data_IF_577775894488
#
_entry.id   IF_577775894488
#
_cell.length_a   1.000
_cell.length_b   1.000
_cell.length_c   1.000
_cell.angle_alpha   90.00
_cell.angle_beta   90.00
_cell.angle_gamma   90.00
#
_symmetry.space_group_name_H-M   'P 1'
#
loop_
_entity.id
_entity.type
_entity.pdbx_description
1 polymer ?
#
# COMPACT_ATOMS: atom_id res chain seq x y z
N UNK A 1 23.90 21.97 -10.45
CA UNK A 1 23.34 22.94 -10.49
C UNK A 1 22.48 23.42 -11.10
N UNK A 2 22.02 22.61 -11.73
CA UNK A 2 20.24 23.10 -12.69
C UNK A 2 19.22 22.01 -11.77
N UNK A 3 19.48 20.69 -10.98
CA UNK A 3 18.38 20.27 -10.35
C UNK A 3 17.57 20.98 -9.62
N UNK A 4 18.63 22.14 -8.49
CA UNK A 4 17.93 22.57 -7.54
C UNK A 4 17.41 24.12 -7.53
N UNK A 5 17.54 24.16 -9.18
CA UNK A 5 16.55 25.33 -9.63
C UNK A 5 15.20 25.16 -9.80
N UNK A 6 15.32 23.98 -10.16
CA UNK A 6 13.62 23.18 -10.93
C UNK A 6 12.82 23.30 -9.64
N UNK A 7 13.52 22.44 -8.47
CA UNK A 7 12.50 22.10 -7.25
C UNK A 7 12.20 23.76 -7.04
N UNK A 8 12.66 24.75 -6.73
CA UNK A 8 12.47 26.23 -6.40
C UNK A 8 11.71 26.95 -7.55
N UNK A 9 11.48 26.81 -8.76
CA UNK A 9 10.77 27.49 -9.47
C UNK A 9 9.09 26.85 -9.36
N UNK A 10 9.33 25.36 -9.15
CA UNK A 10 8.28 24.88 -8.73
C UNK A 10 7.42 24.96 -7.28
N UNK A 11 8.15 25.96 -6.51
CA UNK A 11 7.60 25.89 -5.06
C UNK A 11 6.60 27.57 -5.39
N UNK A 12 7.48 28.12 -5.96
CA UNK A 12 7.05 29.64 -6.37
C UNK A 12 5.75 29.82 -7.43
N UNK A 13 5.64 28.31 -8.09
CA UNK A 13 4.43 28.48 -9.24
C UNK A 13 3.38 27.64 -8.55
N UNK A 14 2.71 27.48 -6.92
CA UNK A 14 2.20 27.05 -6.11
C UNK A 14 1.14 27.69 -5.49
N UNK A 15 1.86 29.33 -5.26
CA UNK A 15 1.16 30.45 -4.45
C UNK A 15 0.15 30.93 -5.51
N UNK A 16 -0.06 30.83 -6.35
CA UNK A 16 -1.15 31.47 -7.64
C UNK A 16 -2.43 30.44 -8.66
N UNK A 17 -3.40 30.44 -8.25
CA UNK A 17 -4.61 29.99 -9.38
C UNK A 17 -5.25 28.57 -8.42
N UNK A 18 -6.00 28.61 -8.22
CA UNK A 18 -6.94 28.38 -8.77
C UNK A 18 -8.29 27.40 -7.44
N UNK A 19 -9.10 28.32 -7.27
CA UNK A 19 -10.48 27.67 -6.62
C UNK A 19 -11.31 26.69 -7.40
N UNK A 20 -10.55 25.29 -7.14
CA UNK A 20 -11.72 24.57 -7.85
C UNK A 20 -12.65 23.84 -6.57
N UNK A 21 -13.55 23.60 -6.50
CA UNK A 21 -14.45 23.08 -5.67
C UNK A 21 -14.02 22.18 -4.92
N UNK A 22 -13.87 22.09 -3.64
CA UNK A 22 -13.27 20.64 -2.86
C UNK A 22 -14.29 19.67 -2.92
N UNK A 23 -14.83 18.62 -3.38
CA UNK A 23 -15.71 17.97 -3.36
C UNK A 23 -15.37 16.96 -1.88
N UNK A 24 -15.99 16.74 -1.16
CA UNK A 24 -16.56 16.03 -0.05
C UNK A 24 -15.29 15.22 0.27
N UNK A 25 -14.57 15.01 1.63
CA UNK A 25 -13.14 14.66 1.89
C UNK A 25 -11.96 15.09 1.19
N UNK A 26 -11.37 15.93 2.07
CA UNK A 26 -10.15 17.29 1.18
C UNK A 26 -9.20 15.90 1.22
N UNK A 27 -8.80 14.91 1.44
CA UNK A 27 -7.70 13.65 1.02
C UNK A 27 -7.32 13.93 -0.32
N UNK A 28 -5.79 13.86 -0.38
CA UNK A 28 -4.74 13.75 -1.90
C UNK A 28 -5.15 12.22 -1.99
N UNK A 29 -4.99 12.57 -3.39
CA UNK A 29 -4.75 11.10 -3.80
C UNK A 29 -4.04 9.99 -3.48
N UNK A 30 -2.52 10.61 -3.41
CA UNK A 30 -1.76 9.61 -2.75
C UNK A 30 -2.30 9.34 -1.01
N UNK A 31 -3.37 9.94 -0.31
CA UNK A 31 -3.40 9.39 0.87
C UNK A 31 -4.85 9.08 0.76
N UNK A 32 -5.50 8.69 -0.15
CA UNK A 32 -6.63 7.72 -0.39
C UNK A 32 -5.94 6.75 -1.28
N UNK A 33 -5.06 6.29 -2.16
CA UNK A 33 -4.34 5.20 -2.28
C UNK A 33 -3.39 4.60 -1.61
N UNK A 34 -2.94 4.99 -0.52
CA UNK A 34 -2.29 4.61 0.54
C UNK A 34 -3.41 4.05 1.65
N UNK A 35 -4.54 5.10 2.12
CA UNK A 35 -5.64 3.84 2.66
C UNK A 35 -6.19 2.99 1.87
N UNK A 36 -6.42 2.85 0.71
CA UNK A 36 -6.54 1.63 0.04
C UNK A 36 -6.07 0.62 -0.13
N UNK A 37 -4.56 0.73 0.04
CA UNK A 37 -3.40 0.31 -0.33
C UNK A 37 -3.45 -1.02 0.89
N UNK A 38 -3.47 0.29 1.76
CA UNK A 38 -3.42 -0.50 3.51
C UNK A 38 -4.78 -1.47 3.80
N UNK A 39 -5.73 -1.66 3.39
CA UNK A 39 -7.11 -1.85 3.30
C UNK A 39 -6.99 -3.42 2.89
N UNK A 40 -6.46 -3.28 1.56
CA UNK A 40 -6.27 -4.17 0.99
C UNK A 40 -4.89 -5.60 0.84
N UNK A 41 -3.93 -4.78 1.94
CA UNK A 41 -3.06 -5.35 2.36
C UNK A 41 -2.85 -6.54 3.38
N UNK A 42 -4.20 -5.51 4.33
CA UNK A 42 -4.81 -5.98 5.55
C UNK A 42 -5.65 -7.09 5.33
N UNK A 43 -6.35 -7.19 4.30
CA UNK A 43 -7.80 -8.18 3.88
C UNK A 43 -7.01 -9.42 3.15
N UNK A 44 -5.81 -9.28 2.99
CA UNK A 44 -4.94 -10.29 1.96
C UNK A 44 -4.25 -11.18 3.11
N UNK A 45 -3.83 -10.41 3.84
CA UNK A 45 -2.62 -10.88 4.76
C UNK A 45 -3.75 -11.63 5.82
N UNK A 46 -4.60 -10.74 6.91
CA UNK A 46 -5.43 -11.70 7.84
C UNK A 46 -6.80 -12.00 7.35
N UNK A 47 -7.14 -11.92 6.30
CA UNK A 47 -8.07 -12.58 5.86
C UNK A 47 -9.74 -12.00 5.56
N UNK A 48 -9.55 -10.18 6.54
CA UNK A 48 -10.30 -9.33 6.20
C UNK A 48 -10.01 -7.95 6.41
N UNK A 49 -10.27 -7.02 6.25
CA UNK A 49 -9.98 -5.43 5.98
C UNK A 49 -10.11 -5.04 7.54
N UNK A 50 -8.93 -4.02 7.49
CA UNK A 50 -8.95 -3.90 9.19
C UNK A 50 -10.69 -2.75 9.22
N UNK A 51 -10.79 -2.15 10.62
CA UNK A 51 -12.05 -1.52 10.46
C UNK A 51 -11.04 -0.20 10.15
N UNK A 52 -12.27 1.27 9.75
CA UNK A 52 -11.69 2.47 9.17
C UNK A 52 -10.54 3.09 10.09
N UNK A 53 -10.98 3.38 11.64
CA UNK A 53 -10.54 3.66 12.50
C UNK A 53 -8.95 3.56 12.42
N UNK A 54 -9.15 1.84 12.60
CA UNK A 54 -7.31 1.05 13.01
C UNK A 54 -6.88 1.31 11.56
N UNK A 55 -7.43 1.34 10.73
CA UNK A 55 -6.87 1.64 9.35
C UNK A 55 -5.70 3.28 9.14
N UNK A 56 -6.60 4.06 9.79
CA UNK A 56 -6.26 5.23 9.74
C UNK A 56 -5.12 5.43 10.82
N UNK A 57 -5.44 4.51 11.95
CA UNK A 57 -4.68 4.79 13.24
C UNK A 57 -3.08 4.47 13.00
N UNK A 58 -2.89 2.77 12.30
CA UNK A 58 -1.63 2.40 11.56
C UNK A 58 -0.86 3.52 10.73
N UNK A 59 -1.72 4.10 9.52
CA UNK A 59 -1.57 4.92 8.57
C UNK A 59 -0.99 6.29 9.17
N UNK A 60 -1.10 6.54 10.48
CA UNK A 60 -0.36 8.12 11.08
C UNK A 60 0.37 7.31 11.82
N UNK A 61 0.88 6.02 12.51
CA UNK A 61 1.77 5.56 13.59
C UNK A 61 2.88 5.39 12.27
N UNK A 62 2.04 4.78 11.18
CA UNK A 62 3.24 4.64 9.98
C UNK A 62 4.18 5.91 9.64
N UNK A 63 3.72 6.75 9.11
CA UNK A 63 4.11 7.95 8.93
C UNK A 63 4.91 8.63 9.81
N UNK A 64 4.42 8.31 11.29
CA UNK A 64 5.58 9.46 12.26
C UNK A 64 6.86 8.28 12.49
N UNK A 65 6.46 7.03 12.15
CA UNK A 65 7.64 6.02 12.12
C UNK A 65 8.76 6.35 10.94
N UNK A 66 8.13 6.57 9.68
CA UNK A 66 8.96 6.41 8.35
C UNK A 66 9.76 7.83 8.80
N UNK A 67 9.45 8.89 9.17
CA UNK A 67 10.12 10.27 8.95
C UNK A 67 11.11 10.29 10.07
N UNK A 68 10.69 9.12 11.26
CA UNK A 68 11.82 9.34 12.17
C UNK A 68 12.79 7.97 11.64
N UNK A 69 12.49 7.54 11.13
CA UNK A 69 13.60 6.82 10.32
C UNK A 69 14.89 6.76 9.11
N UNK A 70 13.58 7.67 8.36
CA UNK A 70 14.37 8.10 7.07
C UNK A 70 15.26 8.97 7.23
N UNK A 71 15.06 10.17 8.03
CA UNK A 71 15.88 11.41 8.45
C UNK A 71 17.23 11.63 9.11
N UNK A 72 17.00 10.74 9.96
CA UNK A 72 17.91 11.02 10.92
C UNK A 72 18.57 10.06 12.22
N UNK A 73 18.62 8.59 11.67
CA UNK A 73 19.26 7.67 12.95
C UNK A 73 19.72 6.55 12.18
N UNK A 74 21.02 6.40 12.20
CA UNK A 74 22.21 5.52 12.14
C UNK A 74 21.69 4.28 12.54
N UNK A 75 21.11 3.14 12.26
CA UNK A 75 20.73 2.14 12.88
C UNK A 75 20.76 1.26 14.16
N UNK A 76 22.30 1.60 14.83
CA UNK A 76 22.78 1.15 16.12
C UNK A 76 21.70 2.26 16.77
N UNK A 77 21.35 3.84 16.31
CA UNK A 77 20.45 4.44 17.62
C UNK A 77 19.33 4.46 17.66
N UNK A 78 18.81 3.58 17.01
CA UNK A 78 17.19 3.18 16.66
C UNK A 78 16.95 2.24 17.71
N UNK A 79 16.69 2.63 19.12
CA UNK A 79 16.60 2.22 20.24
C UNK A 79 15.27 1.28 20.08
N UNK A 80 15.03 0.24 19.83
CA UNK A 80 14.05 -0.71 20.09
C UNK A 80 12.80 -0.04 20.10
N UNK A 81 12.02 -0.68 19.26
CA UNK A 81 10.82 -0.06 19.06
C UNK A 81 9.94 1.47 20.05
N UNK A 82 9.76 2.03 19.34
CA UNK A 82 9.34 3.88 19.28
C UNK A 82 7.71 3.19 19.81
N UNK A 83 7.28 3.71 20.61
CA UNK A 83 5.70 3.34 21.42
C UNK A 83 4.66 3.03 19.99
N UNK A 84 5.09 3.85 19.22
CA UNK A 84 4.25 4.07 17.86
C UNK A 84 4.21 2.52 17.26
N UNK A 85 5.64 2.27 17.15
CA UNK A 85 5.50 0.64 16.40
C UNK A 85 4.90 -0.25 17.46
N UNK A 86 5.10 -0.30 18.83
CA UNK A 86 4.47 -1.32 19.78
C UNK A 86 2.86 -0.84 19.74
N UNK A 87 2.47 -0.05 19.29
CA UNK A 87 0.96 0.48 19.02
C UNK A 87 0.48 -0.31 17.82
N UNK A 88 1.01 -0.01 17.02
CA UNK A 88 0.82 -0.52 15.35
C UNK A 88 0.81 -2.36 15.53
N UNK A 89 2.16 -2.66 16.18
CA UNK A 89 2.34 -3.84 16.38
C UNK A 89 0.78 -4.57 17.13
N UNK A 90 0.95 -4.10 18.17
CA UNK A 90 -0.60 -4.63 19.14
C UNK A 90 -1.74 -4.55 18.38
N UNK A 91 -2.12 -3.67 17.07
CA UNK A 91 -3.17 -3.71 16.44
C UNK A 91 -3.44 -4.88 15.55
N UNK A 92 -2.19 -5.48 15.14
CA UNK A 92 -1.74 -6.43 14.08
C UNK A 92 -2.40 -7.26 14.68
N UNK A 93 -1.40 -7.58 16.38
CA UNK A 93 -0.98 -8.84 16.95
C UNK A 93 -3.16 -9.34 17.19
N UNK A 94 -3.62 -8.35 18.00
CA UNK A 94 -4.97 -8.56 18.34
C UNK A 94 -6.10 -8.97 17.46
N UNK A 95 -5.75 -8.78 16.08
CA UNK A 95 -6.71 -9.11 14.59
C UNK A 95 -5.81 -10.26 14.52
N UNK A 96 -4.89 -10.70 14.52
CA UNK A 96 -4.11 -11.99 14.06
C UNK A 96 -4.52 -12.71 15.22
N UNK A 97 -4.75 -12.57 16.40
CA UNK A 97 -5.30 -13.36 17.01
C UNK A 97 -6.32 -14.08 17.63
N UNK A 98 -7.60 -12.92 17.17
CA UNK A 98 -8.59 -12.84 16.99
C UNK A 98 -9.28 -13.98 15.38
N UNK A 99 -8.48 -13.43 14.37
CA UNK A 99 -8.53 -14.52 13.22
C UNK A 99 -7.51 -15.95 13.72
N UNK A 100 -6.86 -15.94 14.09
CA UNK A 100 -6.68 -17.52 14.35
C UNK A 100 -7.56 -18.67 14.86
N UNK A 101 -8.34 -17.87 16.09
CA UNK A 101 -9.50 -18.53 17.17
C UNK A 101 -10.35 -18.56 16.13
N UNK A 102 -10.84 -17.37 15.29
CA UNK A 102 -12.43 -17.78 14.62
C UNK A 102 -12.15 -18.72 13.26
N UNK A 103 -11.07 -19.67 13.25
CA UNK A 103 -10.76 -20.02 11.84
C UNK A 103 -11.65 -21.24 12.02
N UNK A 104 -12.40 -21.39 10.66
CA UNK A 104 -13.08 -22.69 10.13
C UNK A 104 -12.19 -23.33 9.41
N UNK A 105 -12.45 -24.60 9.79
CA UNK A 105 -11.71 -25.86 8.61
C UNK A 105 -11.90 -25.90 6.86
N UNK A 106 -11.09 -24.84 6.24
CA UNK A 106 -10.83 -24.37 5.04
C UNK A 106 -10.51 -23.03 4.73
N UNK A 107 -10.48 -22.36 5.14
CA UNK A 107 -10.03 -20.83 4.77
C UNK A 107 -8.93 -20.08 5.90
N UNK A 108 -7.86 -20.82 5.22
CA UNK A 108 -6.76 -19.97 5.89
C UNK A 108 -6.36 -18.39 4.91
N UNK A 109 -6.17 -16.99 5.48
CA UNK A 109 -5.52 -16.10 4.80
C UNK A 109 -3.97 -16.36 4.48
N UNK A 110 -3.73 -15.44 3.64
CA UNK A 110 -2.14 -15.73 3.19
C UNK A 110 -1.21 -15.99 4.62
N UNK A 111 -1.39 -15.41 5.65
CA UNK A 111 -0.79 -15.12 7.31
C UNK A 111 -0.64 -17.10 7.27
N UNK A 112 -1.72 -17.44 7.52
CA UNK A 112 -1.87 -19.28 7.89
C UNK A 112 -1.62 -19.61 6.68
N UNK A 113 -1.77 -19.61 5.75
CA UNK A 113 -0.56 -20.29 4.77
C UNK A 113 0.91 -20.47 4.83
N UNK A 114 1.49 -19.36 5.05
CA UNK A 114 2.57 -18.93 5.52
C UNK A 114 3.22 -20.01 6.62
N UNK A 115 2.16 -19.80 8.04
CA UNK A 115 2.33 -20.52 8.95
C UNK A 115 2.63 -22.16 9.03
N UNK A 116 1.56 -22.50 7.76
CA UNK A 116 1.77 -23.80 7.67
C UNK A 116 3.26 -24.33 6.22
N UNK A 117 3.20 -24.03 5.25
CA UNK A 117 4.09 -23.55 4.39
C UNK A 117 5.81 -23.56 4.84
N UNK A 118 5.45 -22.95 5.91
CA UNK A 118 6.90 -22.17 7.19
C UNK A 118 7.40 -22.47 8.07
N UNK A 119 6.10 -23.96 8.57
CA UNK A 119 6.45 -23.79 10.47
C UNK A 119 6.67 -22.82 10.91
N UNK A 120 6.70 -21.93 10.88
CA UNK A 120 6.74 -20.59 12.05
C UNK A 120 5.95 -20.04 13.42
N UNK A 121 6.51 -19.84 13.98
CA UNK A 121 5.74 -19.83 15.04
C UNK A 121 5.07 -18.72 14.97
N UNK A 122 3.61 -18.35 15.85
CA UNK A 122 2.53 -17.42 15.22
C UNK A 122 3.00 -16.05 15.63
N UNK A 123 4.34 -15.78 16.71
CA UNK A 123 4.87 -14.66 16.41
C UNK A 123 5.80 -14.03 15.53
N UNK A 124 6.66 -15.19 14.99
CA UNK A 124 7.26 -14.77 13.36
C UNK A 124 5.94 -14.52 12.31
N UNK A 125 4.89 -15.45 12.05
CA UNK A 125 4.14 -15.37 10.97
C UNK A 125 3.39 -13.83 11.56
N UNK A 126 3.21 -13.08 12.65
CA UNK A 126 2.33 -12.33 12.89
C UNK A 126 3.72 -10.90 12.83
N UNK A 127 5.17 -11.09 13.37
CA UNK A 127 6.25 -9.85 12.67
C UNK A 127 6.23 -9.87 10.88
N UNK A 128 6.15 -10.83 10.34
CA UNK A 128 5.62 -10.90 9.14
C UNK A 128 4.84 -10.03 8.05
N UNK A 129 3.58 -10.52 9.03
CA UNK A 129 2.41 -9.42 8.50
C UNK A 129 2.67 -8.06 8.80
N UNK A 130 3.07 -7.74 9.84
CA UNK A 130 3.12 -6.74 10.20
C UNK A 130 4.21 -5.89 9.18
N UNK A 131 5.43 -6.42 8.95
CA UNK A 131 6.24 -5.78 7.91
C UNK A 131 5.65 -5.82 6.66
N UNK A 132 4.66 -6.80 6.41
CA UNK A 132 3.89 -6.50 4.99
C UNK A 132 2.86 -5.10 5.06
N UNK A 133 1.80 -4.97 6.23
CA UNK A 133 1.18 -3.70 5.93
C UNK A 133 2.01 -2.25 6.82
N UNK A 134 3.26 -2.82 7.22
CA UNK A 134 3.86 -1.26 7.31
C UNK A 134 4.89 -1.05 6.28
N UNK A 135 5.92 -1.70 5.75
CA UNK A 135 6.55 -1.14 5.01
C UNK A 135 5.35 -1.62 3.22
N UNK A 136 5.00 -2.43 3.17
CA UNK A 136 4.13 -2.74 1.83
C UNK A 136 2.92 -1.46 1.58
N UNK A 137 2.54 -0.83 2.09
CA UNK A 137 1.23 0.44 1.79
C UNK A 137 1.70 1.53 1.49
N UNK A 138 3.29 1.77 1.90
CA UNK A 138 3.75 2.91 1.66
C UNK A 138 4.70 2.85 0.19
N UNK A 139 5.04 1.75 -0.09
CA UNK A 139 5.82 1.39 -1.26
C UNK A 139 4.78 1.20 -2.46
N UNK A 140 3.59 0.17 -2.22
CA UNK A 140 2.84 0.25 -3.05
C UNK A 140 2.26 1.31 -3.63
N UNK A 141 1.71 2.34 -2.64
CA UNK A 141 1.01 2.97 -2.83
C UNK A 141 1.57 4.66 -2.95
N UNK A 142 2.99 4.40 -3.21
CA UNK A 142 3.71 5.27 -3.45
C UNK A 142 3.89 4.94 -5.36
N UNK A 143 4.26 3.88 -5.11
CA UNK A 143 4.49 3.32 -6.87
C UNK A 143 2.92 3.54 -7.40
N UNK A 144 1.69 3.28 -7.29
CA UNK A 144 0.74 3.77 -7.93
C UNK A 144 0.13 5.16 -7.68
N UNK A 145 0.61 5.64 -6.93
CA UNK A 145 0.62 7.13 -6.76
C UNK A 145 1.04 7.97 -8.33
N UNK A 146 2.82 7.46 -8.18
CA UNK A 146 3.96 7.99 -9.34
C UNK A 146 3.27 7.30 -10.90
N UNK A 147 2.29 6.28 -10.89
CA UNK A 147 1.57 5.49 -11.60
C UNK A 147 0.63 6.39 -12.25
N UNK A 148 0.25 7.23 -11.67
CA UNK A 148 -1.00 7.58 -11.63
C UNK A 148 -1.12 9.36 -12.39
N UNK A 149 -0.07 9.96 -11.44
CA UNK A 149 0.61 10.69 -12.22
C UNK A 149 1.11 11.17 -13.28
N UNK A 150 1.84 9.71 -13.84
CA UNK A 150 1.99 9.65 -15.29
C UNK A 150 0.89 9.56 -16.00
N UNK A 151 -0.27 8.89 -15.63
CA UNK A 151 -0.78 8.66 -16.62
C UNK A 151 -1.21 10.34 -16.71
N UNK A 152 -2.20 10.66 -15.93
CA UNK A 152 -2.53 12.24 -16.20
C UNK A 152 -1.62 13.23 -17.12
N UNK A 153 -0.18 12.72 -17.10
CA UNK A 153 0.50 13.72 -17.94
C UNK A 153 0.66 13.20 -19.67
N UNK A 154 0.33 11.64 -19.34
CA UNK A 154 0.56 11.42 -20.84
C UNK A 154 -1.11 10.70 -20.87
N UNK A 155 -2.09 11.64 -21.59
CA UNK A 155 -3.84 10.96 -21.77
C UNK A 155 -3.58 10.21 -22.91
N UNK A 156 -2.67 9.91 -24.19
CA UNK A 156 -2.71 8.80 -24.78
C UNK A 156 -2.86 7.78 -24.46
N UNK A 157 -1.86 7.48 -23.53
CA UNK A 157 -1.16 6.07 -22.62
C UNK A 157 -2.55 5.82 -21.97
N UNK A 158 -3.13 7.31 -21.33
CA UNK A 158 -4.37 6.99 -20.16
C UNK A 158 -5.57 6.25 -21.13
N UNK A 159 -5.54 7.10 -21.77
CA UNK A 159 -6.81 6.31 -22.90
C UNK A 159 -6.84 4.66 -23.27
N UNK A 160 -5.44 4.43 -24.10
CA UNK A 160 -5.16 2.93 -23.92
C UNK A 160 -4.88 2.27 -23.07
N UNK A 161 -4.77 2.26 -21.74
CA UNK A 161 -4.39 1.43 -20.49
C UNK A 161 -6.38 1.44 -20.27
N UNK A 162 -6.96 2.44 -20.19
CA UNK A 162 -7.97 2.31 -19.64
C UNK A 162 -9.12 1.83 -20.69
N UNK A 163 -8.62 1.39 -21.89
CA UNK A 163 -9.58 0.78 -22.90
C UNK A 163 -9.00 -0.66 -23.41
N UNK A 164 -7.71 -1.00 -22.58
CA UNK A 164 -7.01 -2.47 -22.52
C UNK A 164 -8.10 -2.75 -21.24
N UNK A 165 -7.87 -2.29 -19.93
CA UNK A 165 -8.57 -2.04 -18.65
C UNK A 165 -10.28 -2.68 -19.18
N UNK A 166 -10.68 -2.28 -19.97
CA UNK A 166 -12.16 -2.25 -20.61
C UNK A 166 -12.29 -3.76 -21.14
N UNK A 167 -11.48 -3.92 -22.02
CA UNK A 167 -11.72 -5.05 -22.87
C UNK A 167 -11.40 -6.50 -21.83
N UNK A 168 -10.25 -6.77 -21.59
CA UNK A 168 -9.61 -7.64 -20.77
C UNK A 168 -11.04 -8.44 -19.87
N UNK A 169 -11.17 -9.78 -19.77
CA UNK A 169 -12.16 -10.05 -19.58
C UNK A 169 -12.29 -10.28 -17.96
N UNK A 170 -13.96 -9.85 -16.96
CA UNK A 170 -13.78 -9.81 -15.65
C UNK A 170 -13.07 -11.06 -15.09
N UNK A 171 -12.64 -10.74 -13.64
CA UNK A 171 -12.41 -11.65 -13.17
C UNK A 171 -13.44 -12.87 -12.63
N UNK A 172 -13.05 -13.91 -12.59
CA UNK A 172 -13.97 -14.89 -12.40
C UNK A 172 -14.09 -14.56 -10.10
N UNK A 173 -16.02 -14.51 -9.55
CA UNK A 173 -16.07 -14.44 -8.89
C UNK A 173 -15.70 -15.74 -7.67
N UNK A 174 -14.76 -16.57 -8.13
CA UNK A 174 -14.32 -17.39 -7.30
C UNK A 174 -12.88 -16.89 -5.98
N UNK A 175 -13.93 -16.72 -4.60
CA UNK A 175 -13.17 -16.24 -3.77
C UNK A 175 -11.70 -17.16 -3.57
N UNK A 176 -11.50 -18.61 -4.38
CA UNK A 176 -10.88 -19.21 -4.20
C UNK A 176 -9.43 -18.94 -5.09
N UNK A 177 -9.86 -18.51 -6.14
CA UNK A 177 -8.16 -18.18 -7.42
C UNK A 177 -7.87 -16.82 -6.57
N UNK A 178 -8.20 -16.45 -5.88
CA UNK A 178 -7.35 -15.24 -5.29
C UNK A 178 -6.23 -15.54 -5.19
N UNK A 179 -5.49 -16.45 -4.51
CA UNK A 179 -3.93 -17.42 -4.47
C UNK A 179 -3.27 -16.37 -5.47
N UNK A 180 -2.13 -15.33 -4.79
CA UNK A 180 -1.46 -14.69 -5.57
C UNK A 180 -0.22 -15.88 -6.70
N UNK A 181 -0.79 -15.40 -7.46
CA UNK A 181 -0.24 -15.83 -8.60
C UNK A 181 -0.71 -16.82 -9.81
N UNK A 182 -1.99 -16.97 -9.93
CA UNK A 182 -2.48 -18.06 -10.50
C UNK A 182 -3.98 -17.49 -11.49
N UNK A 183 -3.94 -16.11 -11.72
CA UNK A 183 -4.88 -15.56 -12.50
C UNK A 183 -4.51 -13.88 -12.97
N UNK A 184 -3.27 -13.83 -12.98
CA UNK A 184 -2.60 -12.28 -13.17
C UNK A 184 -4.05 -11.79 -14.97
N UNK A 185 -4.97 -11.04 -15.02
CA UNK A 185 -5.55 -11.00 -16.48
C UNK A 185 -4.35 -10.35 -17.48
N UNK A 186 -4.43 -11.03 -18.32
CA UNK A 186 -3.53 -10.29 -19.57
C UNK A 186 -3.60 -8.95 -20.01
N UNK A 187 -3.04 -7.83 -19.18
CA UNK A 187 -2.77 -6.09 -19.19
C UNK A 187 -1.57 -5.55 -19.64
N UNK A 188 -0.84 -6.10 -20.75
CA UNK A 188 0.48 -5.93 -21.05
C UNK A 188 1.08 -4.42 -21.36
N UNK A 189 -0.23 -3.69 -22.01
CA UNK A 189 0.31 -2.07 -21.49
C UNK A 189 0.00 -1.39 -20.05
N UNK A 190 -0.89 -1.68 -19.27
CA UNK A 190 -0.54 -1.60 -18.01
C UNK A 190 1.18 -1.88 -17.23
N UNK A 191 0.94 -3.22 -17.41
CA UNK A 191 2.27 -3.98 -17.00
C UNK A 191 3.50 -2.82 -17.13
N UNK A 192 3.65 -2.74 -18.66
CA UNK A 192 4.77 -1.82 -19.34
C UNK A 192 5.02 -0.43 -18.64
N UNK A 193 3.38 -0.26 -18.49
CA UNK A 193 3.36 1.49 -17.41
C UNK A 193 3.76 1.37 -16.30
N UNK A 194 3.52 0.45 -15.72
CA UNK A 194 3.62 0.51 -14.55
C UNK A 194 5.48 0.19 -13.95
N UNK A 195 5.65 -0.76 -15.26
CA UNK A 195 7.02 -0.80 -15.03
C UNK A 195 7.87 0.38 -15.22
N UNK A 196 7.75 1.07 -16.16
CA UNK A 196 8.23 2.27 -16.72
C UNK A 196 7.96 3.44 -15.40
N UNK A 197 6.61 3.47 -15.09
CA UNK A 197 6.51 4.30 -13.66
C UNK A 197 7.55 3.95 -12.52
N UNK A 198 7.84 2.85 -12.21
CA UNK A 198 8.75 2.29 -11.24
C UNK A 198 10.74 2.52 -11.33
N UNK A 199 10.13 2.56 -13.58
CA UNK A 199 11.93 2.84 -13.53
C UNK A 199 12.29 4.37 -13.46
N UNK A 200 11.41 4.98 -13.70
CA UNK A 200 11.33 6.70 -13.39
C UNK A 200 11.58 7.22 -12.03
N UNK A 201 10.43 6.73 -11.05
CA UNK A 201 10.17 6.70 -9.77
C UNK A 201 10.02 5.62 -8.70
N UNK A 202 11.79 4.86 -8.43
CA UNK A 202 11.49 3.75 -7.50
C UNK A 202 11.25 3.85 -6.28
#
# INVERSE_FOLDING_TARGET
SHFAESLACQSSAQSSKSGAKRGASGESLPELVRAATLGLISEVTLGEALPHAETQALQRLMHEWHYRVTDIIPGWKLGWRSSAVQTAEKIVFTYFAARVAAMRKGEAPACLAAKRWLHLPDRHVCELIFTFIAMGHENVGSAISWTFALLCEHPSEQEAVAAEALRAPPMHESRQQHAVGTAQRPTPRLDAFVAEALRLYP
#
